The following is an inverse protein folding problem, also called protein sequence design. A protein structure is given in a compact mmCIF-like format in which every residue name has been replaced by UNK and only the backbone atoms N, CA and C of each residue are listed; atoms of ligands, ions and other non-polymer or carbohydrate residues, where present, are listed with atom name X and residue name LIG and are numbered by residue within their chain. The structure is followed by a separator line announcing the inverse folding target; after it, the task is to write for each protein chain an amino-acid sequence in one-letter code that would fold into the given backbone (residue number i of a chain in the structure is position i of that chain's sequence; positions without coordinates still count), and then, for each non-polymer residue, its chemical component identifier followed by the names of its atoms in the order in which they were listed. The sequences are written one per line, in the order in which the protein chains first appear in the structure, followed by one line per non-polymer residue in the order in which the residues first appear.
data_IF_001447282394
#
_entry.id   IF_001447282394
#
_cell.length_a   1.000
_cell.length_b   1.000
_cell.length_c   1.000
_cell.angle_alpha   90.00
_cell.angle_beta   90.00
_cell.angle_gamma   90.00
#
_symmetry.space_group_name_H-M   'P 1'
#
loop_
_entity.id
_entity.type
_entity.pdbx_description
1 polymer ?
2 water ?
#
# COMPACT_ATOMS: atom_id res chain seq x y z
N UNK A 8 2.14 2.57 27.83
CA UNK A 8 3.03 1.58 27.23
C UNK A 8 2.35 0.93 26.04
N UNK A 9 3.12 0.73 24.97
CA UNK A 9 2.57 0.27 23.71
C UNK A 9 2.62 -1.25 23.52
N UNK A 10 1.70 -1.72 22.71
CA UNK A 10 1.87 -3.04 22.17
C UNK A 10 1.47 -3.05 20.70
N UNK A 11 2.16 -3.89 19.97
CA UNK A 11 2.12 -3.80 18.54
C UNK A 11 1.77 -5.13 17.95
N UNK A 12 0.73 -5.10 17.12
CA UNK A 12 0.18 -6.32 16.56
C UNK A 12 0.32 -6.31 15.07
N UNK A 13 0.87 -7.38 14.52
CA UNK A 13 0.86 -7.56 13.07
C UNK A 13 -0.03 -8.76 12.75
N UNK A 14 -0.68 -8.74 11.59
CA UNK A 14 -1.65 -9.74 11.18
C UNK A 14 -1.60 -9.78 9.69
N UNK A 15 -2.02 -10.90 9.14
CA UNK A 15 -1.85 -11.27 7.73
C UNK A 15 -3.10 -11.72 6.99
N UNK A 16 -3.31 -11.09 5.82
CA UNK A 16 -4.17 -11.62 4.79
C UNK A 16 -3.36 -12.51 3.92
N UNK A 17 -3.49 -13.79 4.18
CA UNK A 17 -2.79 -14.85 3.48
C UNK A 17 -3.59 -15.21 2.24
N UNK A 18 -2.97 -14.92 1.10
CA UNK A 18 -3.59 -15.01 -0.20
C UNK A 18 -3.08 -16.28 -0.88
N UNK A 19 -3.97 -16.95 -1.61
CA UNK A 19 -3.53 -17.94 -2.58
C UNK A 19 -3.02 -17.29 -3.85
N UNK A 20 -2.58 -18.13 -4.79
CA UNK A 20 -1.90 -17.67 -5.98
C UNK A 20 -2.83 -16.86 -6.85
N UNK A 21 -4.09 -17.25 -6.98
CA UNK A 21 -5.08 -16.44 -7.73
C UNK A 21 -5.58 -15.23 -6.96
N UNK A 22 -5.29 -15.17 -5.67
CA UNK A 22 -5.75 -14.07 -4.86
C UNK A 22 -7.28 -14.08 -4.86
N UNK A 23 -7.86 -15.28 -4.83
CA UNK A 23 -9.30 -15.48 -4.79
C UNK A 23 -9.68 -15.99 -3.41
N UNK A 24 -8.72 -16.39 -2.61
CA UNK A 24 -9.04 -17.05 -1.33
C UNK A 24 -8.06 -16.54 -0.29
N UNK A 25 -8.50 -16.47 0.93
CA UNK A 25 -7.55 -16.23 2.00
C UNK A 25 -7.69 -17.29 3.11
N UNK A 26 -6.53 -17.58 3.75
CA UNK A 26 -6.46 -18.43 4.94
C UNK A 26 -6.62 -17.69 6.31
N UNK A 27 -7.59 -18.19 7.05
CA UNK A 27 -8.19 -17.49 8.15
C UNK A 27 -8.34 -18.55 9.27
N UNK A 28 -8.25 -18.11 10.55
CA UNK A 28 -8.12 -19.05 11.65
C UNK A 28 -9.00 -18.71 12.85
N UNK A 29 -9.42 -19.74 13.56
CA UNK A 29 -10.16 -19.57 14.78
C UNK A 29 -9.51 -20.33 15.94
N UNK A 30 -9.22 -19.61 17.01
CA UNK A 30 -8.55 -20.19 18.17
C UNK A 30 -9.51 -21.00 18.94
N UNK A 31 -9.01 -22.08 19.61
CA UNK A 31 -9.84 -22.83 20.57
C UNK A 31 -10.51 -21.84 21.53
N UNK A 32 -11.84 -21.69 21.47
CA UNK A 32 -12.57 -20.70 22.28
C UNK A 32 -12.00 -20.42 23.69
N UNK A 33 -10.70 -20.13 23.78
CA UNK A 33 -9.90 -20.18 25.01
C UNK A 33 -10.68 -20.67 26.24
N UNK A 36 -10.86 -15.97 24.78
CA UNK A 36 -12.21 -15.96 25.29
C UNK A 36 -13.09 -14.99 24.51
N UNK A 37 -13.43 -15.41 23.31
CA UNK A 37 -14.45 -14.80 22.47
C UNK A 37 -14.86 -15.98 21.59
N UNK A 38 -15.18 -15.72 20.33
CA UNK A 38 -15.47 -16.78 19.39
C UNK A 38 -15.48 -16.27 17.96
N UNK A 39 -14.32 -16.07 17.36
CA UNK A 39 -14.31 -15.48 16.03
C UNK A 39 -13.12 -15.82 15.16
N UNK A 40 -13.32 -15.71 13.86
CA UNK A 40 -12.26 -15.84 12.91
C UNK A 40 -11.42 -14.58 12.87
N UNK A 41 -10.19 -14.73 12.43
CA UNK A 41 -9.22 -13.65 12.38
C UNK A 41 -8.03 -13.89 11.40
N UNK A 42 -7.41 -12.78 10.97
CA UNK A 42 -6.27 -12.79 10.12
C UNK A 42 -5.17 -13.17 11.04
N UNK A 43 -4.43 -14.25 10.75
CA UNK A 43 -3.39 -14.70 11.69
C UNK A 43 -2.26 -13.70 11.95
N UNK A 44 -1.87 -13.57 13.22
CA UNK A 44 -0.78 -12.71 13.63
C UNK A 44 -0.26 -12.90 15.08
N UNK A 45 0.40 -11.86 15.57
CA UNK A 45 0.94 -11.85 16.91
C UNK A 45 1.69 -10.56 17.23
N UNK A 46 2.29 -10.52 18.41
CA UNK A 46 3.02 -9.34 18.89
C UNK A 46 4.42 -9.24 18.37
N UNK A 47 4.80 -8.01 18.07
CA UNK A 47 6.13 -7.74 17.56
C UNK A 47 7.04 -7.53 18.78
N UNK A 48 8.19 -8.18 18.73
CA UNK A 48 9.08 -8.23 19.88
C UNK A 48 10.10 -7.12 19.75
N UNK A 49 10.82 -6.87 20.85
CA UNK A 49 11.58 -5.63 20.99
C UNK A 49 12.77 -5.62 20.10
N UNK A 50 13.26 -6.77 19.65
CA UNK A 50 14.40 -6.79 18.72
C UNK A 50 14.08 -7.13 17.27
N UNK A 51 12.86 -6.80 16.87
CA UNK A 51 12.43 -7.07 15.53
C UNK A 51 11.50 -5.98 14.98
N UNK A 52 11.65 -5.76 13.69
CA UNK A 52 10.72 -4.99 12.88
C UNK A 52 9.34 -5.66 12.77
N UNK A 53 8.32 -4.86 12.46
CA UNK A 53 7.03 -5.38 12.03
C UNK A 53 7.12 -6.54 11.11
N UNK A 54 7.76 -6.28 9.97
CA UNK A 54 7.86 -7.29 8.93
C UNK A 54 8.45 -8.53 9.53
N UNK A 55 9.55 -8.40 10.27
CA UNK A 55 10.17 -9.57 10.91
C UNK A 55 9.17 -10.34 11.77
N UNK A 56 8.38 -9.62 12.54
CA UNK A 56 7.51 -10.27 13.49
C UNK A 56 6.46 -11.05 12.73
N UNK A 57 5.91 -10.44 11.70
CA UNK A 57 4.89 -11.12 10.95
C UNK A 57 5.45 -12.40 10.33
N UNK A 58 6.61 -12.31 9.66
CA UNK A 58 7.17 -13.52 9.03
C UNK A 58 7.36 -14.61 10.08
N UNK A 59 7.86 -14.27 11.26
CA UNK A 59 8.12 -15.28 12.26
C UNK A 59 6.79 -15.88 12.72
N UNK A 60 5.84 -14.99 12.98
CA UNK A 60 4.53 -15.38 13.51
C UNK A 60 3.82 -16.29 12.57
N UNK A 61 3.99 -16.11 11.26
CA UNK A 61 3.26 -17.00 10.37
C UNK A 61 3.95 -18.33 10.34
N UNK A 62 5.24 -18.36 10.68
CA UNK A 62 5.88 -19.67 10.91
C UNK A 62 5.28 -20.42 12.10
N UNK A 63 5.29 -19.77 13.26
CA UNK A 63 4.74 -20.37 14.47
C UNK A 63 3.24 -20.73 14.27
N UNK A 64 2.46 -19.78 13.77
CA UNK A 64 1.03 -19.96 13.74
C UNK A 64 0.55 -20.97 12.76
N UNK A 65 1.19 -21.04 11.61
CA UNK A 65 0.50 -21.54 10.42
C UNK A 65 1.35 -22.37 9.46
N UNK A 66 2.66 -22.34 9.67
CA UNK A 66 3.57 -23.31 9.10
C UNK A 66 4.19 -22.77 7.83
N UNK A 67 3.98 -21.52 7.45
CA UNK A 67 4.52 -21.02 6.18
C UNK A 67 5.70 -20.07 6.33
N UNK A 68 6.52 -20.02 5.29
CA UNK A 68 7.68 -19.13 5.21
C UNK A 68 7.35 -18.05 4.25
N UNK A 69 7.14 -16.87 4.78
CA UNK A 69 6.72 -15.74 3.98
C UNK A 69 7.87 -15.25 3.11
N UNK A 70 7.56 -14.98 1.85
CA UNK A 70 8.58 -14.52 0.91
C UNK A 70 8.15 -13.20 0.28
N UNK A 71 6.87 -12.93 0.28
CA UNK A 71 6.43 -11.68 -0.29
C UNK A 71 5.27 -11.16 0.55
N UNK A 72 5.41 -9.92 1.03
CA UNK A 72 4.35 -9.29 1.78
C UNK A 72 4.43 -7.80 1.62
N UNK A 73 3.35 -7.08 1.92
CA UNK A 73 3.27 -5.66 1.66
C UNK A 73 2.35 -5.08 2.66
N UNK A 74 2.66 -3.92 3.24
CA UNK A 74 1.73 -3.30 4.19
C UNK A 74 0.39 -3.05 3.50
N UNK A 75 -0.72 -3.33 4.15
CA UNK A 75 -2.06 -3.27 3.57
C UNK A 75 -2.91 -2.18 4.23
N UNK A 76 -2.79 -2.05 5.53
CA UNK A 76 -3.60 -1.12 6.28
C UNK A 76 -3.16 -1.10 7.74
N UNK A 77 -3.15 0.06 8.36
CA UNK A 77 -2.74 0.21 9.75
C UNK A 77 -3.90 0.82 10.50
N UNK A 78 -4.06 0.44 11.77
CA UNK A 78 -5.18 0.89 12.62
C UNK A 78 -4.71 1.16 14.03
N UNK A 79 -5.11 2.30 14.61
CA UNK A 79 -4.68 2.68 15.95
C UNK A 79 -5.85 2.68 16.88
N UNK A 80 -5.65 2.26 18.12
CA UNK A 80 -6.70 2.39 19.14
C UNK A 80 -6.23 2.72 20.56
N UNK A 81 -6.92 3.71 21.15
CA UNK A 81 -6.63 4.20 22.48
C UNK A 81 -7.05 3.18 23.54
N UNK A 86 -1.94 1.78 24.74
CA UNK A 86 -2.23 2.18 23.37
C UNK A 86 -1.79 1.12 22.34
N UNK A 87 -2.63 0.93 21.35
CA UNK A 87 -2.72 -0.32 20.65
C UNK A 87 -2.47 -0.17 19.14
N UNK A 88 -1.40 -0.79 18.61
CA UNK A 88 -1.02 -0.55 17.18
C UNK A 88 -1.16 -1.76 16.32
N UNK A 89 -1.98 -1.64 15.28
CA UNK A 89 -2.33 -2.74 14.38
C UNK A 89 -1.88 -2.56 12.95
N UNK A 90 -1.00 -3.44 12.50
CA UNK A 90 -0.54 -3.40 11.13
C UNK A 90 -0.97 -4.70 10.40
N UNK A 91 -1.74 -4.54 9.32
CA UNK A 91 -2.17 -5.66 8.55
C UNK A 91 -1.39 -5.68 7.29
N UNK A 92 -0.91 -6.86 6.94
CA UNK A 92 -0.25 -7.02 5.70
C UNK A 92 -0.95 -8.09 4.91
N UNK A 93 -0.66 -7.88 3.66
CA UNK A 93 -0.82 -8.75 2.53
C UNK A 93 0.24 -9.78 2.44
N UNK A 94 -0.12 -11.04 2.37
CA UNK A 94 0.86 -12.09 2.13
C UNK A 94 0.47 -12.86 0.87
N UNK A 95 1.35 -12.71 -0.11
CA UNK A 95 1.11 -13.05 -1.52
C UNK A 95 1.94 -14.23 -1.97
N UNK A 96 3.08 -14.44 -1.33
CA UNK A 96 3.88 -15.59 -1.62
C UNK A 96 4.51 -16.13 -0.38
N UNK A 97 4.48 -17.45 -0.26
CA UNK A 97 5.14 -18.11 0.86
C UNK A 97 5.53 -19.51 0.42
N UNK A 98 6.36 -20.14 1.25
CA UNK A 98 6.67 -21.54 1.10
C UNK A 98 5.85 -22.27 2.14
N UNK A 99 5.59 -23.56 1.94
CA UNK A 99 5.00 -24.37 3.00
C UNK A 99 3.58 -24.18 2.59
N UNK A 100 2.67 -24.97 3.12
CA UNK A 100 1.25 -24.68 2.92
C UNK A 100 0.59 -24.46 4.30
N UNK A 101 -0.30 -23.43 4.45
CA UNK A 101 -0.72 -23.12 5.85
C UNK A 101 -1.71 -24.11 6.49
N UNK A 102 -1.58 -24.32 7.80
CA UNK A 102 -2.34 -25.29 8.59
C UNK A 102 -2.42 -24.72 9.99
N UNK A 103 -3.34 -25.23 10.79
CA UNK A 103 -3.48 -24.75 12.17
C UNK A 103 -2.48 -25.40 13.11
N UNK A 104 -1.29 -24.82 13.15
CA UNK A 104 -0.16 -25.41 13.79
C UNK A 104 -0.20 -25.28 15.28
N UNK A 105 -1.08 -24.43 15.79
CA UNK A 105 -1.17 -24.17 17.22
C UNK A 105 -2.50 -24.63 17.77
N UNK A 106 -3.16 -25.53 17.08
CA UNK A 106 -4.37 -26.11 17.55
C UNK A 106 -5.59 -25.31 17.10
N UNK A 107 -5.42 -24.38 16.16
CA UNK A 107 -6.58 -23.57 15.76
C UNK A 107 -7.27 -24.18 14.59
N UNK A 108 -8.38 -23.57 14.27
CA UNK A 108 -9.16 -23.88 13.08
C UNK A 108 -8.59 -23.02 11.99
N UNK A 109 -8.41 -23.59 10.81
CA UNK A 109 -7.96 -22.83 9.65
C UNK A 109 -8.90 -23.05 8.51
N UNK A 110 -9.28 -22.00 7.77
CA UNK A 110 -10.23 -22.13 6.63
C UNK A 110 -9.58 -21.45 5.48
N UNK A 111 -9.61 -22.11 4.33
CA UNK A 111 -9.33 -21.43 3.08
C UNK A 111 -10.68 -20.95 2.62
N UNK A 112 -10.86 -19.64 2.56
CA UNK A 112 -12.18 -19.08 2.34
C UNK A 112 -12.16 -18.11 1.17
N UNK A 113 -13.03 -18.47 0.23
CA UNK A 113 -13.36 -17.63 -0.89
C UNK A 113 -13.63 -16.17 -0.43
N UNK A 114 -12.96 -15.23 -1.06
CA UNK A 114 -13.14 -13.80 -0.76
C UNK A 114 -14.60 -13.32 -0.87
N UNK A 115 -15.25 -13.80 -1.90
CA UNK A 115 -16.67 -13.78 -2.05
C UNK A 115 -17.38 -14.08 -0.78
N UNK A 116 -16.84 -15.04 -0.04
CA UNK A 116 -17.59 -15.66 1.05
C UNK A 116 -17.15 -15.07 2.40
N UNK A 117 -16.22 -14.11 2.39
CA UNK A 117 -15.58 -13.70 3.65
C UNK A 117 -16.58 -13.06 4.56
N UNK A 118 -17.45 -12.26 3.95
CA UNK A 118 -18.61 -11.70 4.60
C UNK A 118 -19.35 -12.76 5.46
N UNK A 119 -19.22 -14.07 5.14
CA UNK A 119 -20.10 -15.11 5.73
C UNK A 119 -19.65 -15.38 7.16
N UNK A 120 -18.45 -14.97 7.58
CA UNK A 120 -17.83 -15.37 8.87
C UNK A 120 -17.79 -14.25 9.86
N UNK A 121 -17.80 -14.62 11.14
CA UNK A 121 -17.77 -13.69 12.27
C UNK A 121 -16.36 -13.30 12.58
N UNK A 122 -16.11 -12.00 12.60
CA UNK A 122 -14.83 -11.45 12.90
C UNK A 122 -15.03 -10.48 14.05
N UNK A 123 -14.01 -10.31 14.89
CA UNK A 123 -14.09 -9.26 15.93
C UNK A 123 -14.21 -7.90 15.28
N UNK A 124 -14.73 -6.89 15.94
CA UNK A 124 -14.93 -5.63 15.25
C UNK A 124 -13.60 -5.09 14.73
N UNK A 125 -12.49 -5.35 15.43
CA UNK A 125 -11.21 -4.80 15.03
C UNK A 125 -10.91 -5.11 13.54
N UNK A 126 -11.19 -6.32 13.11
CA UNK A 126 -10.90 -6.75 11.76
C UNK A 126 -11.93 -6.36 10.69
N UNK A 127 -13.08 -5.83 11.08
CA UNK A 127 -14.14 -5.59 10.11
C UNK A 127 -13.67 -4.69 8.98
N UNK A 128 -13.12 -3.51 9.31
CA UNK A 128 -12.66 -2.67 8.19
C UNK A 128 -11.59 -3.36 7.32
N UNK A 129 -10.82 -4.30 7.87
CA UNK A 129 -9.85 -4.98 7.04
C UNK A 129 -10.56 -6.01 6.18
N UNK A 130 -11.57 -6.68 6.71
CA UNK A 130 -12.35 -7.68 5.95
C UNK A 130 -12.97 -6.98 4.78
N UNK A 131 -13.43 -5.77 4.99
CA UNK A 131 -14.16 -5.07 3.95
C UNK A 131 -13.16 -4.58 2.93
N UNK A 132 -11.97 -4.18 3.37
CA UNK A 132 -10.94 -3.70 2.44
C UNK A 132 -10.49 -4.83 1.53
N UNK A 133 -10.34 -6.04 2.06
CA UNK A 133 -9.99 -7.18 1.25
C UNK A 133 -11.09 -7.40 0.19
N UNK A 134 -12.32 -7.30 0.63
CA UNK A 134 -13.46 -7.62 -0.21
C UNK A 134 -13.50 -6.53 -1.30
N UNK A 135 -13.37 -5.28 -0.91
CA UNK A 135 -13.39 -4.17 -1.86
C UNK A 135 -12.26 -4.31 -2.86
N UNK A 136 -11.04 -4.60 -2.41
CA UNK A 136 -9.94 -4.90 -3.31
C UNK A 136 -10.06 -6.28 -3.98
N UNK A 137 -11.29 -6.69 -4.36
CA UNK A 137 -11.70 -8.09 -4.65
C UNK A 137 -10.60 -9.08 -4.34
N UNK B 7 19.22 9.50 -14.35
CA UNK B 7 19.16 8.89 -15.71
C UNK B 7 20.41 8.04 -15.88
N UNK B 8 20.50 7.04 -15.00
CA UNK B 8 21.49 5.98 -15.17
C UNK B 8 21.08 5.06 -16.34
N UNK B 9 19.82 4.59 -16.36
CA UNK B 9 19.33 3.72 -17.47
C UNK B 9 17.84 3.84 -17.82
N UNK B 10 16.98 3.69 -16.82
CA UNK B 10 15.62 4.17 -16.99
C UNK B 10 15.27 5.10 -15.82
N UNK B 11 14.74 6.26 -16.20
CA UNK B 11 14.65 7.39 -15.33
C UNK B 11 13.26 7.92 -15.45
N UNK B 12 12.48 7.74 -14.40
CA UNK B 12 11.09 8.11 -14.37
C UNK B 12 10.95 9.35 -13.51
N UNK B 13 10.11 10.27 -13.94
CA UNK B 13 9.73 11.37 -13.09
C UNK B 13 8.25 11.36 -12.76
N UNK B 14 7.91 12.03 -11.67
CA UNK B 14 6.57 11.91 -11.12
C UNK B 14 6.22 13.08 -10.22
N UNK B 15 4.91 13.35 -10.11
CA UNK B 15 4.41 14.58 -9.53
C UNK B 15 3.37 14.37 -8.46
N UNK B 16 3.70 14.85 -7.27
CA UNK B 16 2.69 15.10 -6.25
C UNK B 16 2.06 16.43 -6.54
N UNK B 17 0.88 16.38 -7.13
CA UNK B 17 0.23 17.57 -7.69
C UNK B 17 -0.70 18.11 -6.66
N UNK B 18 -0.34 19.29 -6.19
CA UNK B 18 -0.93 19.94 -5.03
C UNK B 18 -1.88 21.03 -5.43
N UNK B 19 -2.96 21.21 -4.67
CA UNK B 19 -3.83 22.37 -4.81
C UNK B 19 -3.47 23.54 -3.90
N UNK B 20 -4.11 24.68 -4.10
CA UNK B 20 -4.00 25.75 -3.14
C UNK B 20 -5.07 25.53 -2.06
N UNK B 21 -4.70 25.20 -0.82
CA UNK B 21 -3.35 25.03 -0.33
C UNK B 21 -3.19 23.67 0.36
N UNK B 22 -2.89 22.67 -0.46
CA UNK B 22 -2.22 21.45 -0.04
C UNK B 22 -3.06 20.56 0.87
N UNK B 23 -4.37 20.77 0.83
CA UNK B 23 -5.36 19.83 1.39
C UNK B 23 -5.41 18.56 0.55
N UNK B 24 -5.28 18.74 -0.78
CA UNK B 24 -5.65 17.68 -1.75
C UNK B 24 -4.57 17.46 -2.84
N UNK B 25 -4.55 16.26 -3.42
CA UNK B 25 -3.58 15.92 -4.48
C UNK B 25 -4.26 15.27 -5.66
N UNK B 26 -3.70 15.50 -6.85
CA UNK B 26 -4.29 14.94 -8.05
C UNK B 26 -3.57 13.71 -8.61
N UNK B 27 -4.31 12.62 -8.59
CA UNK B 27 -3.93 11.25 -8.89
C UNK B 27 -4.69 10.71 -10.08
N UNK B 28 -4.12 9.75 -10.81
CA UNK B 28 -4.74 9.19 -11.99
C UNK B 28 -4.67 7.66 -12.01
N UNK B 29 -5.51 7.04 -12.84
CA UNK B 29 -5.51 5.59 -13.02
C UNK B 29 -5.63 5.22 -14.50
N UNK B 39 -4.32 0.47 -10.71
CA UNK B 39 -3.48 1.20 -9.76
C UNK B 39 -3.56 2.73 -9.95
N UNK B 40 -3.67 3.46 -8.84
CA UNK B 40 -3.58 4.91 -8.88
C UNK B 40 -2.16 5.31 -8.88
N UNK B 41 -1.85 6.53 -9.28
CA UNK B 41 -0.44 6.93 -9.20
C UNK B 41 -0.29 8.44 -9.30
N UNK B 42 0.87 8.93 -8.87
CA UNK B 42 1.27 10.31 -9.13
C UNK B 42 1.70 10.44 -10.61
N UNK B 43 1.01 11.31 -11.39
CA UNK B 43 1.24 11.30 -12.84
C UNK B 43 2.73 11.50 -13.20
N UNK B 44 3.23 10.71 -14.15
CA UNK B 44 4.63 10.68 -14.46
C UNK B 44 4.99 10.28 -15.87
N UNK B 45 6.27 9.94 -16.06
CA UNK B 45 6.81 9.58 -17.37
C UNK B 45 8.31 9.41 -17.39
N UNK B 46 8.81 8.77 -18.41
CA UNK B 46 10.24 8.56 -18.54
C UNK B 46 10.88 9.85 -18.97
N UNK B 47 12.11 10.06 -18.53
CA UNK B 47 12.90 11.19 -18.99
C UNK B 47 13.61 10.83 -20.30
N UNK B 48 13.33 11.55 -21.37
CA UNK B 48 13.87 11.18 -22.66
C UNK B 48 15.25 11.78 -22.92
N UNK B 49 15.94 11.23 -23.91
CA UNK B 49 17.31 11.65 -24.23
C UNK B 49 17.32 13.12 -24.54
N UNK B 50 18.20 13.84 -23.88
CA UNK B 50 18.31 15.28 -24.04
C UNK B 50 17.64 16.15 -22.97
N UNK B 51 16.75 15.56 -22.18
CA UNK B 51 15.96 16.27 -21.16
C UNK B 51 16.49 16.24 -19.74
N UNK B 52 16.36 17.37 -19.05
CA UNK B 52 16.43 17.38 -17.62
C UNK B 52 15.17 16.69 -17.08
N UNK B 53 15.31 16.13 -15.88
CA UNK B 53 14.19 15.58 -15.12
C UNK B 53 13.06 16.61 -14.98
N UNK B 54 13.44 17.83 -14.65
CA UNK B 54 12.52 18.92 -14.49
C UNK B 54 11.69 19.16 -15.77
N UNK B 55 12.37 19.30 -16.91
CA UNK B 55 11.68 19.61 -18.17
C UNK B 55 10.89 18.41 -18.65
N UNK B 56 11.36 17.20 -18.35
CA UNK B 56 10.62 15.98 -18.69
C UNK B 56 9.30 15.93 -17.92
N UNK B 57 9.32 16.38 -16.68
CA UNK B 57 8.11 16.48 -15.89
C UNK B 57 7.15 17.50 -16.47
N UNK B 58 7.68 18.67 -16.69
CA UNK B 58 6.86 19.77 -17.09
C UNK B 58 6.22 19.42 -18.39
N UNK B 59 6.88 18.56 -19.16
CA UNK B 59 6.37 18.14 -20.45
C UNK B 59 5.28 17.11 -20.26
N UNK B 60 5.58 16.15 -19.38
CA UNK B 60 4.69 15.03 -19.11
C UNK B 60 3.35 15.48 -18.55
N UNK B 61 3.35 16.39 -17.58
CA UNK B 61 2.12 16.91 -17.00
C UNK B 61 1.25 17.67 -18.03
N UNK B 62 1.83 18.51 -18.90
CA UNK B 62 1.03 19.08 -20.01
C UNK B 62 0.33 17.99 -20.83
N UNK B 63 1.06 16.96 -21.24
CA UNK B 63 0.45 15.89 -22.03
C UNK B 63 -0.67 15.16 -21.29
N UNK B 64 -0.41 14.81 -20.03
CA UNK B 64 -1.29 13.90 -19.33
C UNK B 64 -2.51 14.51 -18.65
N UNK B 65 -2.35 15.68 -18.06
CA UNK B 65 -3.39 16.33 -17.27
C UNK B 65 -3.55 17.75 -17.68
N UNK B 66 -2.75 18.17 -18.62
CA UNK B 66 -2.90 19.47 -19.22
C UNK B 66 -2.71 20.65 -18.30
N UNK B 67 -1.83 20.57 -17.33
CA UNK B 67 -1.49 21.75 -16.54
C UNK B 67 -0.15 22.18 -17.06
N UNK B 68 0.18 23.44 -16.84
CA UNK B 68 1.51 23.95 -17.14
C UNK B 68 2.23 24.29 -15.86
N UNK B 69 3.20 23.44 -15.49
CA UNK B 69 3.93 23.58 -14.23
C UNK B 69 4.73 24.87 -14.21
N UNK B 70 4.49 25.70 -13.21
CA UNK B 70 5.28 26.92 -13.02
C UNK B 70 6.08 26.84 -11.71
N UNK B 71 5.71 25.91 -10.83
CA UNK B 71 6.43 25.72 -9.58
C UNK B 71 6.49 24.25 -9.22
N UNK B 72 7.71 23.76 -9.05
CA UNK B 72 7.93 22.41 -8.59
C UNK B 72 9.27 22.37 -7.92
N UNK B 73 9.44 21.39 -7.01
CA UNK B 73 10.68 21.10 -6.31
C UNK B 73 10.79 19.60 -6.12
N UNK B 74 12.01 19.04 -6.08
CA UNK B 74 12.20 17.59 -5.82
C UNK B 74 11.79 17.31 -4.41
N UNK B 75 11.05 16.24 -4.24
CA UNK B 75 10.40 15.87 -2.98
C UNK B 75 11.22 14.71 -2.40
N UNK B 76 11.46 13.74 -3.27
CA UNK B 76 12.20 12.55 -2.94
C UNK B 76 12.57 11.80 -4.20
N UNK B 77 13.61 11.00 -4.10
CA UNK B 77 14.13 10.26 -5.22
C UNK B 77 14.28 8.78 -4.85
N UNK B 78 14.27 7.89 -5.84
CA UNK B 78 13.98 6.45 -5.65
C UNK B 78 14.83 5.63 -6.63
N UNK B 79 15.56 4.59 -6.19
CA UNK B 79 16.39 3.80 -7.13
C UNK B 79 16.35 2.27 -6.89
N UNK B 80 16.06 1.47 -7.91
CA UNK B 80 15.83 0.02 -7.71
C UNK B 80 17.02 -0.91 -7.91
N UNK B 81 17.88 -0.62 -8.88
CA UNK B 81 18.93 -1.55 -9.33
C UNK B 81 18.38 -2.91 -9.70
N UNK B 82 18.23 -3.11 -11.01
CA UNK B 82 17.89 -4.40 -11.58
C UNK B 82 19.11 -4.94 -12.32
N UNK B 86 18.47 -0.81 -14.14
CA UNK B 86 18.25 -0.08 -12.90
C UNK B 86 17.27 1.08 -13.13
N UNK B 87 16.22 1.13 -12.30
CA UNK B 87 15.09 2.03 -12.57
C UNK B 87 15.07 3.21 -11.58
N UNK B 88 15.33 4.42 -12.10
CA UNK B 88 15.59 5.58 -11.22
C UNK B 88 14.42 6.60 -11.20
N UNK B 89 13.75 6.77 -10.06
CA UNK B 89 12.62 7.70 -9.97
C UNK B 89 12.96 9.00 -9.30
N UNK B 90 12.46 10.11 -9.85
CA UNK B 90 12.45 11.41 -9.16
C UNK B 90 11.01 11.87 -8.92
N UNK B 91 10.60 11.93 -7.67
CA UNK B 91 9.32 12.55 -7.31
C UNK B 91 9.52 13.99 -6.94
N UNK B 92 8.71 14.84 -7.54
CA UNK B 92 8.74 16.28 -7.39
C UNK B 92 7.37 16.70 -6.82
N UNK B 93 7.32 17.79 -6.06
CA UNK B 93 6.04 18.38 -5.66
C UNK B 93 5.72 19.48 -6.69
N UNK B 94 4.45 19.65 -7.05
CA UNK B 94 4.07 20.66 -8.06
C UNK B 94 3.03 21.57 -7.47
N UNK B 95 3.42 22.81 -7.20
CA UNK B 95 2.70 23.62 -6.21
C UNK B 95 2.04 24.82 -6.84
N UNK B 96 2.46 25.17 -8.04
CA UNK B 96 1.80 26.21 -8.80
C UNK B 96 1.83 25.80 -10.25
N UNK B 97 0.78 26.15 -10.98
CA UNK B 97 0.66 25.81 -12.40
C UNK B 97 -0.51 26.56 -13.06
N UNK B 98 -0.41 26.83 -14.36
CA UNK B 98 -1.53 27.41 -15.10
C UNK B 98 -2.44 26.27 -15.54
N UNK B 99 -3.68 26.58 -15.91
CA UNK B 99 -4.68 25.56 -16.23
C UNK B 99 -5.03 24.74 -15.00
N UNK B 100 -5.95 23.80 -15.15
CA UNK B 100 -6.35 22.88 -14.06
C UNK B 100 -6.36 21.45 -14.64
N UNK B 101 -5.86 20.47 -13.84
CA UNK B 101 -5.61 19.11 -14.36
C UNK B 101 -6.87 18.30 -14.65
N UNK B 102 -6.84 17.47 -15.69
CA UNK B 102 -7.94 16.55 -15.99
C UNK B 102 -7.38 15.30 -16.70
N UNK B 103 -8.16 14.25 -16.81
CA UNK B 103 -7.72 13.03 -17.46
C UNK B 103 -7.65 13.20 -18.96
N UNK B 104 -6.74 14.07 -19.38
CA UNK B 104 -6.57 14.54 -20.76
C UNK B 104 -6.14 13.43 -21.71
N UNK B 105 -5.73 12.29 -21.17
CA UNK B 105 -5.39 11.11 -21.96
C UNK B 105 -6.46 10.02 -21.84
N UNK B 106 -7.59 10.38 -21.26
CA UNK B 106 -8.70 9.46 -21.13
C UNK B 106 -8.66 8.73 -19.82
N UNK B 107 -7.70 9.09 -18.97
CA UNK B 107 -7.51 8.33 -17.74
C UNK B 107 -8.44 8.85 -16.67
N UNK B 108 -8.52 8.14 -15.56
CA UNK B 108 -9.28 8.62 -14.42
C UNK B 108 -8.39 9.59 -13.67
N UNK B 109 -8.96 10.56 -12.98
CA UNK B 109 -8.20 11.60 -12.33
C UNK B 109 -9.07 12.30 -11.31
N UNK B 110 -8.65 12.23 -10.05
CA UNK B 110 -9.44 12.69 -8.92
C UNK B 110 -8.59 13.59 -8.06
N UNK B 111 -9.13 14.72 -7.65
CA UNK B 111 -8.57 15.42 -6.50
C UNK B 111 -8.89 14.60 -5.23
N UNK B 112 -7.85 14.22 -4.51
CA UNK B 112 -8.02 13.32 -3.38
C UNK B 112 -7.56 14.02 -2.14
N UNK B 113 -8.47 14.10 -1.18
CA UNK B 113 -8.13 14.56 0.15
C UNK B 113 -6.92 13.76 0.71
N UNK B 114 -5.95 14.49 1.25
CA UNK B 114 -4.69 13.89 1.69
C UNK B 114 -4.96 12.88 2.79
N UNK B 115 -5.98 13.19 3.57
CA UNK B 115 -6.54 12.33 4.61
C UNK B 115 -6.92 10.92 4.14
N UNK B 116 -7.00 10.74 2.81
CA UNK B 116 -7.70 9.58 2.27
C UNK B 116 -6.87 8.78 1.32
N UNK B 117 -5.64 9.20 1.05
CA UNK B 117 -4.85 8.55 0.02
C UNK B 117 -4.70 7.03 0.20
N UNK B 118 -4.79 6.51 1.44
CA UNK B 118 -4.60 5.08 1.68
C UNK B 118 -5.75 4.26 1.09
N UNK B 119 -6.90 4.90 0.88
CA UNK B 119 -8.02 4.23 0.23
C UNK B 119 -7.64 3.81 -1.18
N UNK B 120 -6.50 4.30 -1.66
CA UNK B 120 -6.10 4.07 -3.03
C UNK B 120 -4.88 3.20 -3.11
N UNK B 121 -4.92 2.30 -4.11
CA UNK B 121 -3.80 1.44 -4.41
C UNK B 121 -2.84 2.11 -5.38
N UNK B 122 -1.76 2.66 -4.82
CA UNK B 122 -0.61 3.09 -5.61
C UNK B 122 0.30 1.89 -5.79
N UNK B 123 0.98 1.80 -6.93
CA UNK B 123 1.96 0.70 -7.05
C UNK B 123 3.03 0.77 -5.96
N UNK B 124 3.51 -0.42 -5.56
CA UNK B 124 4.45 -0.61 -4.47
C UNK B 124 5.79 -0.10 -4.92
N UNK B 125 6.01 1.19 -4.75
CA UNK B 125 7.05 1.90 -5.45
C UNK B 125 6.77 3.35 -5.19
N UNK B 126 5.53 3.71 -5.48
CA UNK B 126 5.00 4.93 -4.96
C UNK B 126 4.79 4.91 -3.46
N UNK B 127 5.02 3.79 -2.81
CA UNK B 127 4.54 3.66 -1.44
C UNK B 127 5.33 4.53 -0.41
N UNK B 128 6.66 4.69 -0.57
CA UNK B 128 7.32 5.64 0.33
C UNK B 128 6.93 7.08 0.05
N UNK B 129 6.68 7.38 -1.21
CA UNK B 129 6.20 8.70 -1.59
C UNK B 129 4.84 9.06 -0.93
N UNK B 130 3.87 8.13 -0.96
CA UNK B 130 2.59 8.24 -0.23
C UNK B 130 2.82 8.48 1.29
N UNK B 131 3.75 7.72 1.87
CA UNK B 131 4.15 7.93 3.26
C UNK B 131 4.64 9.39 3.50
N UNK B 132 5.54 9.86 2.68
CA UNK B 132 6.05 11.21 2.88
C UNK B 132 4.95 12.26 2.56
N UNK B 133 4.07 11.98 1.60
CA UNK B 133 2.94 12.91 1.36
C UNK B 133 2.06 13.00 2.61
N UNK B 134 1.62 11.87 3.13
CA UNK B 134 0.88 11.87 4.40
C UNK B 134 1.77 12.45 5.55
N UNK B 135 3.09 12.19 5.59
CA UNK B 135 3.89 12.74 6.70
C UNK B 135 4.09 14.25 6.52
N UNK B 136 4.33 14.68 5.27
CA UNK B 136 4.87 16.04 4.88
C UNK B 136 6.43 16.15 4.72
N UNK B 137 7.13 17.00 5.47
CA UNK B 137 8.29 17.74 4.96
C UNK B 137 8.42 17.73 3.46
#
# INVERSE_FOLDING_TARGET
HHHHHHMKRIHIVAGIIFNSDQSEIFITKRPDHLHKGGFWEFPGGKVEAGESREQAMVRELEEEIGITVTEQQAFQHFDFDYTDKSLSFDFMLVTAFDGQPHGREGQQGGWVKIADLANYRFPEANDPVVKQVIAQFG
HHHHHHMKRIHIVAGIIFNSDQSEIFITKRPDHLHKGGFWEFPGGKVEAGESREQAMVRELEEEIGITVTEQQAFQHFDFDYTDKSLSFDFMLVTAFDGQPHGREGQQGGWVKIADLANYRFPEANDPVVKQVIAQFG
#
